data_IF_812540757947
#
_entry.id   IF_812540757947
#
_cell.length_a   1.000
_cell.length_b   1.000
_cell.length_c   1.000
_cell.angle_alpha   90.00
_cell.angle_beta   90.00
_cell.angle_gamma   90.00
#
_symmetry.space_group_name_H-M   'P 1'
#
loop_
_entity.id
_entity.type
_entity.pdbx_description
1 polymer ?
#
# COMPACT_ATOMS: atom_id res chain seq x y z
N UNK A 1 53.82 -2.41 -25.06
CA UNK A 1 52.79 -2.31 -25.38
C UNK A 1 52.93 -0.55 -26.15
N UNK A 2 52.67 -0.04 -27.18
CA UNK A 2 53.26 1.38 -27.24
C UNK A 2 52.66 2.41 -26.18
N UNK A 3 52.69 2.94 -25.71
CA UNK A 3 52.46 4.57 -25.08
C UNK A 3 51.15 5.32 -25.14
N UNK A 4 50.99 5.27 -26.79
CA UNK A 4 49.95 5.55 -27.31
C UNK A 4 48.50 5.50 -27.38
N UNK A 5 48.51 3.71 -27.09
CA UNK A 5 47.25 2.93 -27.65
C UNK A 5 47.06 2.82 -26.11
N UNK A 6 45.24 3.46 -25.70
CA UNK A 6 44.65 2.94 -24.76
C UNK A 6 44.72 1.79 -24.66
N UNK A 7 45.03 0.63 -23.29
CA UNK A 7 44.56 -0.46 -23.28
C UNK A 7 42.76 -0.89 -22.49
N UNK A 8 41.78 -1.34 -23.37
CA UNK A 8 40.60 -1.74 -22.37
C UNK A 8 40.99 -3.51 -22.82
N UNK A 9 41.04 -3.46 -21.29
CA UNK A 9 40.66 -5.20 -21.13
C UNK A 9 39.29 -5.50 -21.75
N UNK A 10 39.28 -6.09 -22.08
CA UNK A 10 37.75 -7.47 -23.17
C UNK A 10 36.94 -7.66 -22.50
N UNK A 11 35.66 -7.15 -22.59
CA UNK A 11 34.27 -7.56 -21.41
C UNK A 11 34.41 -9.31 -21.61
N UNK A 12 34.84 -9.79 -21.19
CA UNK A 12 35.14 -11.97 -20.74
C UNK A 12 33.45 -11.90 -19.55
N UNK A 13 33.05 -10.97 -19.68
CA UNK A 13 31.68 -11.90 -18.75
C UNK A 13 30.75 -10.76 -18.55
N UNK A 14 29.77 -11.02 -18.97
CA UNK A 14 28.09 -10.13 -18.91
C UNK A 14 27.69 -9.95 -17.70
N UNK A 15 27.16 -9.27 -17.58
CA UNK A 15 26.25 -8.45 -16.52
C UNK A 15 25.38 -9.46 -15.80
N UNK A 16 25.37 -9.13 -14.56
CA UNK A 16 24.88 -10.41 -13.76
C UNK A 16 23.25 -10.09 -13.87
N UNK A 17 22.16 -11.19 -14.16
CA UNK A 17 21.31 -11.07 -14.52
C UNK A 17 20.33 -11.65 -13.15
N UNK A 18 19.72 -11.13 -12.40
CA UNK A 18 18.74 -11.74 -11.54
C UNK A 18 17.54 -12.53 -12.33
N UNK A 19 17.22 -13.68 -12.31
CA UNK A 19 16.32 -14.28 -12.48
C UNK A 19 15.14 -14.40 -11.96
N UNK A 20 14.05 -13.70 -11.48
CA UNK A 20 12.96 -13.93 -10.02
C UNK A 20 13.07 -12.39 -9.32
N UNK A 21 11.77 -12.84 -8.37
CA UNK A 21 11.52 -12.04 -8.16
C UNK A 21 11.81 -12.22 -6.11
N UNK A 22 12.34 -10.86 -5.32
CA UNK A 22 12.87 -10.73 -4.47
C UNK A 22 12.20 -10.41 -3.46
N UNK A 23 11.90 -10.99 -2.20
CA UNK A 23 11.33 -9.72 -1.05
C UNK A 23 12.20 -8.68 -0.48
N UNK A 24 11.36 -7.59 -0.24
CA UNK A 24 12.43 -6.67 0.47
C UNK A 24 11.59 -6.05 1.99
N UNK A 25 12.65 -5.46 2.88
CA UNK A 25 11.88 -4.67 3.50
C UNK A 25 11.52 -3.06 3.57
N UNK A 26 10.82 -2.54 3.63
CA UNK A 26 10.80 -1.16 3.02
C UNK A 26 12.04 -0.24 4.78
N UNK A 27 12.35 0.23 4.58
CA UNK A 27 12.89 1.32 5.27
C UNK A 27 12.77 2.72 5.02
N UNK A 28 13.34 3.40 6.11
CA UNK A 28 13.41 5.10 6.10
C UNK A 28 14.55 5.13 7.22
N UNK A 29 14.14 6.75 7.54
CA UNK A 29 14.68 7.31 8.55
C UNK A 29 14.12 7.18 9.97
N UNK A 30 15.40 6.89 11.11
CA UNK A 30 14.56 6.41 12.67
C UNK A 30 13.79 7.71 13.13
N UNK A 31 12.91 6.46 13.64
CA UNK A 31 11.50 7.26 13.99
C UNK A 31 10.18 7.73 13.13
N UNK A 32 10.55 7.73 11.33
CA UNK A 32 9.39 8.11 10.56
C UNK A 32 8.74 6.36 10.28
N UNK A 33 7.18 6.53 10.05
CA UNK A 33 6.13 5.46 9.37
C UNK A 33 6.40 5.11 8.16
N UNK A 34 6.49 6.61 7.58
CA UNK A 34 6.36 6.36 6.28
C UNK A 34 7.58 7.15 5.69
N UNK A 35 8.40 6.49 4.51
CA UNK A 35 9.22 7.52 3.79
C UNK A 35 9.29 7.20 2.43
N UNK A 36 8.98 8.47 1.39
CA UNK A 36 8.61 8.50 0.43
C UNK A 36 8.58 10.03 -0.50
N UNK A 37 9.29 9.78 -1.66
CA UNK A 37 9.24 10.86 -2.19
C UNK A 37 8.61 11.28 -3.20
N UNK A 38 8.82 12.58 -3.86
CA UNK A 38 7.46 13.31 -4.58
C UNK A 38 7.00 12.51 -5.66
N UNK A 39 7.87 11.56 -6.07
CA UNK A 39 7.12 10.66 -7.23
C UNK A 39 6.33 8.73 -6.26
N UNK A 40 6.25 9.16 -5.38
CA UNK A 40 5.83 7.82 -4.48
C UNK A 40 7.08 6.80 -4.47
N UNK A 41 7.90 6.80 -4.78
CA UNK A 41 9.02 5.51 -4.69
C UNK A 41 9.31 5.65 -3.15
N UNK A 42 9.93 4.28 -2.74
CA UNK A 42 10.24 3.96 -1.59
C UNK A 42 11.63 3.57 -1.72
N UNK A 43 12.37 3.45 -0.41
CA UNK A 43 13.39 2.42 -0.40
C UNK A 43 13.57 1.54 0.94
N UNK A 44 14.58 0.44 0.47
CA UNK A 44 14.09 -0.83 1.32
C UNK A 44 15.57 -1.63 1.08
N UNK A 45 15.84 -2.66 2.26
CA UNK A 45 16.56 -3.37 2.54
C UNK A 45 16.55 -4.80 2.74
N UNK A 46 17.24 -5.26 1.12
CA UNK A 46 17.20 -6.69 1.06
C UNK A 46 17.86 -7.69 1.83
N UNK A 47 17.43 -8.59 2.32
CA UNK A 47 17.66 -9.90 3.46
C UNK A 47 19.38 -10.45 3.07
N UNK A 48 19.79 -10.40 2.26
CA UNK A 48 21.13 -10.80 1.73
C UNK A 48 21.96 -9.62 1.99
N UNK A 49 21.37 -8.21 2.12
CA UNK A 49 22.13 -6.66 2.58
C UNK A 49 22.60 -7.27 4.18
N UNK A 50 23.67 -7.64 4.25
CA UNK A 50 24.05 -8.25 5.77
C UNK A 50 24.76 -6.91 6.63
N UNK A 51 25.19 -5.79 5.51
CA UNK A 51 25.77 -4.42 6.50
C UNK A 51 24.76 -3.29 6.19
N UNK A 52 23.73 -3.61 5.56
CA UNK A 52 22.52 -2.47 5.89
C UNK A 52 22.12 -2.50 7.17
N UNK A 53 21.54 -1.22 7.47
CA UNK A 53 21.01 -0.78 8.78
C UNK A 53 19.84 -0.29 8.71
N UNK A 54 18.79 -0.86 8.04
CA UNK A 54 17.27 -0.39 7.57
C UNK A 54 17.35 0.78 8.17
N UNK A 55 17.93 1.94 7.47
CA UNK A 55 17.52 3.53 6.89
C UNK A 55 17.94 3.56 5.78
N UNK A 56 17.37 5.08 5.72
CA UNK A 56 17.47 5.63 4.75
C UNK A 56 18.58 5.74 3.73
N UNK A 57 19.75 5.18 3.97
CA UNK A 57 20.38 4.88 3.29
C UNK A 57 21.01 3.39 2.59
N UNK A 58 20.12 2.24 2.74
CA UNK A 58 20.13 0.84 2.32
C UNK A 58 19.68 0.72 1.31
N UNK A 59 19.33 1.57 0.50
CA UNK A 59 18.59 1.48 -1.10
C UNK A 59 18.44 2.78 -1.86
N UNK A 60 18.73 2.78 -3.04
CA UNK A 60 17.82 4.06 -3.87
C UNK A 60 16.84 4.24 -4.18
N UNK A 61 16.35 4.99 -4.40
CA UNK A 61 14.91 5.38 -4.58
C UNK A 61 14.26 4.41 -5.46
N UNK A 62 12.94 3.67 -5.23
CA UNK A 62 12.50 2.62 -5.43
C UNK A 62 11.16 2.95 -6.11
N UNK A 63 11.17 2.57 -7.31
CA UNK A 63 8.96 2.82 -8.14
C UNK A 63 8.56 2.00 -7.56
N UNK A 64 7.42 2.43 -7.12
CA UNK A 64 5.88 1.32 -6.31
C UNK A 64 5.35 1.10 -7.55
N UNK A 65 4.66 -0.14 -8.52
CA UNK A 65 3.62 -0.25 -9.19
C UNK A 65 2.56 0.26 -8.30
N UNK A 66 1.10 0.67 -9.07
CA UNK A 66 0.02 0.91 -8.57
C UNK A 66 -1.12 0.34 -9.59
N UNK A 67 -2.02 -0.24 -8.94
CA UNK A 67 -3.15 -0.26 -10.13
C UNK A 67 -3.90 0.40 -11.16
N UNK A 68 -3.71 1.28 -11.10
CA UNK A 68 -4.04 2.61 -11.61
C UNK A 68 -3.19 3.83 -11.85
N UNK A 69 -2.57 4.25 -12.58
CA UNK A 69 -1.95 5.70 -12.58
C UNK A 69 -2.09 6.49 -13.51
N UNK A 70 -2.27 7.80 -13.75
CA UNK A 70 -2.62 8.33 -14.28
C UNK A 70 -1.74 10.18 -14.33
N UNK A 71 -1.93 11.29 -15.03
CA UNK A 71 -1.37 12.36 -14.79
C UNK A 71 -2.65 12.87 -13.87
N UNK A 72 -2.08 12.87 -12.49
CA UNK A 72 -2.52 13.50 -11.39
C UNK A 72 -3.91 12.97 -11.27
N UNK A 73 -3.99 11.83 -10.89
CA UNK A 73 -5.15 10.63 -10.97
C UNK A 73 -4.78 9.32 -10.95
N UNK A 74 -5.67 8.62 -9.71
CA UNK A 74 -5.58 7.04 -10.06
C UNK A 74 -5.30 6.57 -8.60
N UNK A 75 -4.94 5.52 -8.49
CA UNK A 75 -4.90 5.05 -6.92
C UNK A 75 -3.18 4.86 -6.18
N UNK A 76 -3.64 5.29 -5.12
CA UNK A 76 -1.67 5.03 -4.52
C UNK A 76 -2.24 4.91 -3.47
N UNK A 77 -1.50 4.00 -2.42
CA UNK A 77 -1.07 3.50 -1.50
C UNK A 77 0.82 2.99 -1.32
N UNK A 78 1.10 3.97 -0.63
CA UNK A 78 3.03 4.21 -0.13
C UNK A 78 2.74 2.75 0.86
N UNK A 79 4.09 1.76 0.11
CA UNK A 79 4.41 1.25 1.30
C UNK A 79 5.00 1.73 2.57
N UNK A 80 4.46 1.27 3.74
CA UNK A 80 5.27 1.72 5.30
C UNK A 80 6.30 1.23 5.58
N UNK A 81 7.33 2.12 6.20
CA UNK A 81 8.45 1.24 6.79
C UNK A 81 7.83 -0.22 7.46
N UNK A 82 8.68 -0.86 7.79
CA UNK A 82 8.66 -2.25 8.55
C UNK A 82 7.66 -3.19 7.70
N UNK A 83 6.92 -2.86 6.19
CA UNK A 83 6.25 -3.66 5.39
C UNK A 83 6.75 -4.78 4.59
N UNK A 84 7.06 -5.39 4.30
CA UNK A 84 7.57 -6.35 3.29
C UNK A 84 7.01 -6.20 1.84
N UNK A 85 7.73 -6.20 0.82
CA UNK A 85 7.50 -5.93 -0.46
C UNK A 85 8.36 -6.88 -1.48
N UNK A 86 7.36 -7.14 -2.49
CA UNK A 86 7.84 -7.93 -3.50
C UNK A 86 8.70 -6.95 -4.52
N UNK A 87 9.68 -7.21 -4.73
CA UNK A 87 10.96 -6.33 -5.79
C UNK A 87 11.21 -7.19 -6.99
N UNK A 88 10.48 -6.47 -8.10
CA UNK A 88 11.41 -7.53 -9.46
C UNK A 88 12.39 -6.51 -10.54
N UNK A 89 12.92 -7.44 -11.12
CA UNK A 89 13.82 -6.24 -11.80
C UNK A 89 13.18 -6.09 -13.51
N UNK A 90 13.67 -5.49 -13.69
CA UNK A 90 13.48 -4.88 -15.03
C UNK A 90 14.34 -5.67 -15.91
N UNK A 91 14.00 -6.31 -17.29
CA UNK A 91 14.44 -7.31 -18.02
C UNK A 91 15.96 -7.99 -16.99
N UNK A 92 16.11 -8.64 -16.08
CA UNK A 92 16.84 -9.12 -14.79
C UNK A 92 17.91 -8.45 -14.72
N UNK A 93 17.91 -6.89 -14.60
CA UNK A 93 18.77 -6.14 -14.52
C UNK A 93 19.03 -5.58 -13.11
N UNK A 94 20.00 -5.77 -12.23
CA UNK A 94 19.94 -5.79 -10.62
C UNK A 94 19.69 -4.07 -9.79
N UNK A 95 20.36 -3.05 -11.64
CA UNK A 95 20.40 -1.61 -11.35
C UNK A 95 19.02 -1.24 -11.65
N UNK A 96 18.05 -1.82 -12.19
CA UNK A 96 16.95 -1.72 -12.62
C UNK A 96 15.39 -2.26 -11.49
N UNK A 97 15.37 -2.28 -10.26
CA UNK A 97 14.52 -2.94 -9.20
C UNK A 97 12.91 -1.96 -9.46
N UNK A 98 11.69 -2.72 -9.46
CA UNK A 98 10.85 -1.96 -9.65
C UNK A 98 9.86 -2.80 -7.90
N UNK A 99 8.77 -2.33 -7.24
CA UNK A 99 8.16 -2.92 -5.98
C UNK A 99 7.15 -3.62 -6.91
N UNK A 100 6.51 -4.41 -7.13
CA UNK A 100 5.52 -5.20 -7.62
C UNK A 100 4.34 -5.45 -6.68
N UNK A 101 4.31 -5.58 -5.26
CA UNK A 101 3.69 -6.12 -4.37
C UNK A 101 4.40 -6.10 -2.79
N UNK A 102 2.86 -6.24 -2.17
CA UNK A 102 3.00 -5.96 -0.98
C UNK A 102 2.32 -7.42 -0.16
N UNK A 103 3.29 -7.76 0.56
CA UNK A 103 2.72 -9.28 1.42
C UNK A 103 2.21 -8.85 3.11
N UNK A 104 1.66 -9.56 3.42
CA UNK A 104 1.55 -9.87 5.04
C UNK A 104 2.14 -10.86 5.49
N UNK A 105 2.48 -10.80 6.63
CA UNK A 105 3.51 -11.91 7.12
C UNK A 105 3.48 -11.89 9.03
N UNK A 106 4.03 -12.63 9.66
CA UNK A 106 4.08 -12.78 11.07
C UNK A 106 3.97 -11.20 11.65
N UNK A 107 4.63 -10.47 11.42
CA UNK A 107 4.92 -9.02 11.97
C UNK A 107 3.81 -8.05 11.06
N UNK A 108 3.07 -8.58 10.19
CA UNK A 108 2.12 -7.82 9.48
C UNK A 108 0.75 -8.57 9.03
N UNK A 109 0.33 -9.13 9.97
CA UNK A 109 -0.54 -9.79 9.66
C UNK A 109 -2.07 -8.91 8.85
N UNK A 110 -2.71 -9.76 8.06
CA UNK A 110 -4.18 -9.37 7.83
C UNK A 110 -5.16 -8.52 8.34
N UNK A 111 -6.09 -7.34 8.04
CA UNK A 111 -6.69 -6.52 8.63
C UNK A 111 -7.93 -7.36 9.65
N UNK A 112 -8.47 -8.09 8.72
CA UNK A 112 -9.53 -9.42 9.22
C UNK A 112 -8.42 -10.62 9.30
N UNK A 113 -9.28 -11.00 10.89
CA UNK A 113 -9.22 -12.55 11.49
C UNK A 113 -8.94 -13.71 10.36
N UNK A 114 -8.15 -14.34 9.89
CA UNK A 114 -8.39 -14.91 9.12
C UNK A 114 -8.14 -16.92 9.99
N UNK A 115 -8.56 -17.67 9.92
CA UNK A 115 -9.61 -18.25 8.96
C UNK A 115 -11.05 -17.75 8.68
N UNK A 116 -11.19 -17.25 10.50
CA UNK A 116 -12.71 -16.92 10.36
C UNK A 116 -13.57 -15.88 10.00
N UNK A 117 -13.11 -14.91 9.34
CA UNK A 117 -13.42 -13.58 8.80
C UNK A 117 -13.04 -13.92 7.02
N UNK A 118 -12.74 -14.92 6.59
CA UNK A 118 -12.55 -14.90 4.97
C UNK A 118 -13.66 -14.75 4.31
N UNK A 119 -14.93 -14.31 4.71
CA UNK A 119 -15.57 -13.36 3.51
C UNK A 119 -15.47 -11.95 3.90
N UNK A 120 -14.72 -11.47 4.47
CA UNK A 120 -14.60 -10.25 4.39
C UNK A 120 -13.18 -9.94 3.26
N UNK A 121 -14.07 -8.60 2.79
CA UNK A 121 -12.65 -8.00 2.03
C UNK A 121 -12.81 -6.53 2.32
N UNK A 122 -11.42 -5.55 2.09
CA UNK A 122 -11.46 -4.04 2.06
C UNK A 122 -10.76 -3.52 2.16
N UNK A 123 -10.75 -2.06 2.87
CA UNK A 123 -9.20 -1.33 2.87
C UNK A 123 -9.26 -0.95 4.29
N UNK A 124 -8.42 -1.29 4.93
CA UNK A 124 -8.51 -0.48 6.25
C UNK A 124 -7.19 0.17 6.40
N UNK A 125 -7.00 1.59 6.92
CA UNK A 125 -5.63 2.55 6.73
C UNK A 125 -5.33 2.26 8.15
N UNK A 126 -4.52 3.05 8.70
CA UNK A 126 -3.96 2.90 10.05
C UNK A 126 -3.57 4.72 10.06
N UNK A 127 -3.85 5.48 11.50
CA UNK A 127 -3.66 6.66 11.23
C UNK A 127 -1.88 6.78 11.42
N UNK A 128 -1.38 7.65 11.23
CA UNK A 128 0.16 8.43 11.05
C UNK A 128 0.09 9.58 11.67
N UNK A 129 1.05 10.05 12.64
CA UNK A 129 1.90 9.40 13.52
C UNK A 129 2.11 8.93 14.61
N UNK A 130 1.95 7.70 15.02
CA UNK A 130 1.41 6.86 16.55
C UNK A 130 0.34 6.96 16.74
N UNK A 131 -0.73 6.55 15.66
CA UNK A 131 -1.70 5.30 15.26
C UNK A 131 -1.50 4.61 16.33
N UNK A 132 -2.90 4.12 17.19
CA UNK A 132 -2.96 2.81 17.80
C UNK A 132 -3.76 1.89 16.96
N UNK A 133 -4.01 0.75 16.72
CA UNK A 133 -4.81 -0.51 15.86
C UNK A 133 -6.35 0.24 16.06
N UNK A 134 -7.07 0.88 16.76
CA UNK A 134 -7.92 1.56 16.99
C UNK A 134 -8.09 3.03 16.07
N UNK A 135 -7.10 3.43 15.52
CA UNK A 135 -6.88 4.84 14.40
C UNK A 135 -7.23 3.93 12.89
N UNK A 136 -8.06 3.82 12.48
CA UNK A 136 -8.37 3.65 11.11
C UNK A 136 -9.42 4.26 10.28
N UNK A 137 -9.53 4.76 8.79
CA UNK A 137 -10.30 4.80 8.28
C UNK A 137 -10.65 3.28 7.51
N UNK A 138 -11.92 2.74 7.47
CA UNK A 138 -12.34 1.45 6.41
C UNK A 138 -13.36 1.86 5.69
N UNK A 139 -13.45 0.83 4.46
CA UNK A 139 -14.54 0.52 3.78
C UNK A 139 -13.73 -1.16 3.88
N UNK A 140 -15.06 -1.81 4.66
CA UNK A 140 -15.23 -2.97 3.93
C UNK A 140 -16.82 -4.09 3.60
N UNK A 141 -16.72 -4.78 3.39
CA UNK A 141 -17.70 -5.91 2.47
C UNK A 141 -17.36 -6.86 3.37
N UNK A 142 -18.70 -7.31 3.76
CA UNK A 142 -18.92 -8.94 4.00
C UNK A 142 -20.09 -9.09 3.30
N UNK A 143 -19.15 -10.56 2.83
CA UNK A 143 -20.25 -11.13 2.07
C UNK A 143 -20.81 -12.83 2.37
N UNK A 144 -20.88 -13.07 3.70
CA UNK A 144 -21.47 -13.99 4.01
C UNK A 144 -23.16 -13.47 3.75
N UNK A 145 -23.49 -14.94 3.57
CA UNK A 145 -24.84 -15.08 3.20
C UNK A 145 -25.78 -15.40 4.36
N UNK A 146 -26.75 -14.25 3.55
CA UNK A 146 -27.59 -13.22 4.98
C UNK A 146 -27.62 -12.81 6.40
N UNK A 147 -25.90 -12.34 5.95
CA UNK A 147 -25.42 -11.44 6.88
C UNK A 147 -24.65 -10.10 6.17
N UNK A 148 -24.99 -9.99 4.84
CA UNK A 148 -24.19 -9.08 4.38
C UNK A 148 -24.26 -7.30 4.24
N UNK A 149 -22.93 -6.79 4.46
CA UNK A 149 -22.52 -5.32 5.35
C UNK A 149 -21.61 -4.72 4.25
N UNK A 150 -22.21 -3.71 4.23
CA UNK A 150 -20.84 -2.51 3.27
C UNK A 150 -20.64 -1.72 5.00
N UNK A 151 -19.56 -1.67 5.63
CA UNK A 151 -19.34 -0.73 6.37
C UNK A 151 -18.74 0.28 6.05
N UNK A 152 -18.62 1.36 6.48
CA UNK A 152 -17.94 2.61 6.38
C UNK A 152 -17.39 3.41 7.43
N UNK A 153 -16.30 3.38 7.85
CA UNK A 153 -15.95 3.91 9.51
C UNK A 153 -14.73 5.27 8.87
N UNK A 154 -15.02 6.53 9.76
CA UNK A 154 -13.97 7.68 9.69
C UNK A 154 -13.26 7.68 10.84
N UNK A 155 -12.29 7.80 11.06
CA UNK A 155 -11.72 7.45 12.22
C UNK A 155 -12.13 9.15 12.97
N UNK A 156 -12.38 10.29 11.98
CA UNK A 156 -12.32 11.71 12.45
C UNK A 156 -13.42 12.49 10.95
N UNK A 157 -13.59 12.69 10.24
CA UNK A 157 -14.36 13.29 9.23
C UNK A 157 -14.45 12.84 8.19
N UNK A 158 -15.68 12.29 7.86
CA UNK A 158 -16.31 11.91 6.78
C UNK A 158 -16.70 13.11 5.85
N UNK A 159 -16.22 13.63 4.78
CA UNK A 159 -16.69 14.62 3.75
C UNK A 159 -17.16 13.88 2.36
N UNK A 160 -18.37 14.31 2.31
CA UNK A 160 -19.00 13.76 0.69
C UNK A 160 -19.43 14.72 0.11
N UNK A 161 -18.86 14.71 -0.75
CA UNK A 161 -19.22 16.09 -1.92
C UNK A 161 -20.02 15.39 -3.51
N UNK A 162 -21.24 15.98 -3.74
CA UNK A 162 -21.97 15.63 -4.57
C UNK A 162 -22.49 16.64 -5.60
N UNK A 163 -21.79 16.93 -7.01
CA UNK A 163 -21.72 17.80 -7.63
C UNK A 163 -22.90 17.77 -8.40
N UNK A 164 -24.05 16.62 -8.37
CA UNK A 164 -25.46 16.92 -9.16
C UNK A 164 -26.58 16.37 -7.69
N UNK A 165 -26.33 15.15 -8.46
CA UNK A 165 -28.02 14.45 -6.89
C UNK A 165 -27.73 13.02 -6.42
N UNK A 166 -27.97 13.07 -5.52
CA UNK A 166 -28.17 11.95 -4.77
C UNK A 166 -29.43 11.58 -4.41
N UNK A 167 -29.37 10.38 -4.70
CA UNK A 167 -30.68 9.40 -4.12
C UNK A 167 -30.30 8.13 -3.52
N UNK A 168 -31.23 7.75 -2.63
CA UNK A 168 -30.62 7.12 -1.33
C UNK A 168 -32.38 6.21 -1.27
N UNK A 169 -32.11 5.40 -1.00
CA UNK A 169 -33.42 4.16 -1.40
C UNK A 169 -33.40 2.83 -0.19
N UNK A 170 -33.83 2.79 0.77
CA UNK A 170 -34.06 1.95 2.22
C UNK A 170 -35.28 1.11 1.87
N UNK A 171 -35.40 -0.13 2.22
CA UNK A 171 -36.20 -1.42 2.29
C UNK A 171 -37.18 -1.25 0.74
N UNK A 172 -36.65 -1.41 -0.30
CA UNK A 172 -37.25 -1.32 -1.81
C UNK A 172 -36.52 -2.97 -2.32
N UNK A 173 -37.80 -3.36 -3.50
CA UNK A 173 -37.10 -4.58 -3.65
C UNK A 173 -37.27 -6.16 -3.28
N UNK A 174 -38.57 -6.10 -2.52
CA UNK A 174 -38.83 -7.23 -1.81
C UNK A 174 -37.80 -7.79 -0.31
N UNK A 175 -37.36 -6.69 -0.08
CA UNK A 175 -37.26 -6.92 1.93
C UNK A 175 -37.83 -5.55 2.28
N UNK A 176 -38.81 -6.63 3.34
CA UNK A 176 -39.69 -5.63 4.08
C UNK A 176 -38.95 -4.90 5.34
N UNK A 177 -39.60 -4.30 5.52
CA UNK A 177 -39.28 -2.89 6.67
C UNK A 177 -37.72 -2.80 6.64
N UNK A 178 -37.45 -1.73 5.64
CA UNK A 178 -36.19 -1.12 5.84
C UNK A 178 -36.55 0.25 6.40
N UNK A 179 -35.11 0.18 7.59
CA UNK A 179 -35.63 1.71 8.41
C UNK A 179 -33.89 2.06 8.29
N UNK A 180 -34.50 3.45 8.26
CA UNK A 180 -33.31 4.70 8.37
C UNK A 180 -33.04 5.09 9.79
N UNK A 181 -31.83 4.95 10.28
CA UNK A 181 -31.47 5.77 11.66
C UNK A 181 -30.61 6.80 11.54
N UNK A 182 -30.64 7.81 11.85
CA UNK A 182 -29.28 9.39 12.11
C UNK A 182 -28.75 9.70 13.65
N UNK A 183 -28.16 8.84 14.11
CA UNK A 183 -27.83 9.77 15.61
C UNK A 183 -27.24 10.73 15.49
N UNK A 184 -26.99 11.86 16.10
CA UNK A 184 -26.14 13.17 15.97
C UNK A 184 -25.99 13.51 16.89
N UNK A 185 -25.04 13.17 17.86
CA UNK A 185 -24.46 13.93 19.06
C UNK A 185 -24.55 15.10 19.57
N UNK A 186 -24.60 16.50 18.72
CA UNK A 186 -24.25 17.92 19.15
C UNK A 186 -25.25 18.37 18.24
N UNK A 187 -24.77 19.14 16.73
CA UNK A 187 -25.33 19.61 15.67
C UNK A 187 -26.09 18.81 14.35
N UNK A 188 -26.92 19.13 14.34
CA UNK A 188 -27.35 18.81 12.50
C UNK A 188 -27.68 20.33 12.26
N UNK A 189 -27.35 20.73 10.56
CA UNK A 189 -27.51 21.70 10.11
C UNK A 189 -27.79 21.41 8.28
N UNK A 190 -29.35 21.60 8.20
CA UNK A 190 -29.92 21.58 6.95
C UNK A 190 -30.01 22.84 6.13
N UNK A 191 -29.38 23.39 5.51
CA UNK A 191 -29.55 24.96 4.56
C UNK A 191 -30.49 24.42 3.03
#
# INVERSE_FOLDING_TARGET
MPADVVFRPPRIRSKPRLMGIQSALVVGPPGEEIYTDKYGRIKVQFPWDRKGKKDDKSSLWIRVATPWAGKQWGMIHIPRIGNEVIVSFLEGDPDRPIITGMLFNADNMPPYGLPDNMTQSGIKTHSSKNGSDDNFNEIRFEDKKDEEEIYIHAERDLNCVIENNETRKVGFDDKKDGDQSVEIYNNQTLK
#
